data_IF_889843845538
#
_entry.id   IF_889843845538
#
_cell.length_a   1.000
_cell.length_b   1.000
_cell.length_c   1.000
_cell.angle_alpha   90.00
_cell.angle_beta   90.00
_cell.angle_gamma   90.00
#
_symmetry.space_group_name_H-M   'P 1'
#
loop_
_entity.id
_entity.type
_entity.pdbx_description
1 polymer ?
#
# COMPACT_ATOMS: atom_id res chain seq x y z
N UNK A 1 20.70 -35.23 15.63
CA UNK A 1 20.22 -35.44 14.76
C UNK A 1 18.59 -34.75 14.47
N UNK A 2 19.09 -33.32 14.70
CA UNK A 2 18.44 -33.14 12.95
C UNK A 2 17.21 -32.97 12.88
N UNK A 3 16.17 -32.17 12.76
CA UNK A 3 15.17 -32.10 12.18
C UNK A 3 15.15 -30.60 11.99
N UNK A 4 15.76 -29.77 11.05
CA UNK A 4 15.41 -28.34 10.47
C UNK A 4 14.08 -28.69 10.08
N UNK A 5 13.10 -27.76 11.32
CA UNK A 5 11.97 -26.95 10.43
C UNK A 5 12.04 -26.06 9.49
N UNK A 6 11.49 -26.94 8.08
CA UNK A 6 11.59 -26.57 6.97
C UNK A 6 10.63 -24.91 7.44
N UNK A 7 12.07 -24.17 7.22
CA UNK A 7 10.28 -22.66 6.76
C UNK A 7 10.02 -22.95 5.51
N UNK A 8 8.51 -23.07 6.12
CA UNK A 8 7.52 -22.73 4.84
C UNK A 8 7.28 -21.80 4.48
N UNK A 9 8.22 -21.30 3.01
CA UNK A 9 7.69 -19.96 2.53
C UNK A 9 6.46 -20.37 2.85
N UNK A 10 4.66 -19.21 3.18
CA UNK A 10 3.73 -19.43 2.43
C UNK A 10 3.29 -19.38 1.33
N UNK A 11 2.86 -20.05 0.74
CA UNK A 11 3.06 -20.67 -0.50
C UNK A 11 1.04 -20.23 -0.37
N UNK A 12 0.42 -20.42 0.75
CA UNK A 12 -0.97 -20.16 0.73
C UNK A 12 -1.40 -18.85 1.81
N UNK A 13 -2.05 -17.54 1.49
CA UNK A 13 -2.55 -16.42 2.00
C UNK A 13 -3.19 -17.02 3.38
N UNK A 14 -3.51 -16.85 4.38
CA UNK A 14 -4.56 -17.24 5.64
C UNK A 14 -5.45 -16.08 5.38
N UNK A 15 -6.41 -15.86 4.80
CA UNK A 15 -7.49 -14.65 5.00
C UNK A 15 -8.90 -15.27 6.06
N UNK A 16 -8.84 -14.44 6.85
CA UNK A 16 -10.19 -14.39 7.77
C UNK A 16 -11.64 -13.82 7.09
N UNK A 17 -12.38 -14.83 7.40
CA UNK A 17 -13.61 -14.25 7.07
C UNK A 17 -14.04 -13.11 7.95
N UNK A 18 -13.43 -12.91 8.96
CA UNK A 18 -13.78 -11.64 9.67
C UNK A 18 -14.10 -10.41 9.76
N UNK A 19 -14.23 -9.49 10.32
CA UNK A 19 -13.97 -8.50 10.09
C UNK A 19 -13.14 -7.59 9.56
N UNK A 20 -12.84 -6.18 9.25
CA UNK A 20 -11.47 -5.77 8.66
C UNK A 20 -10.63 -5.48 9.46
N UNK A 21 -10.69 -5.32 11.18
CA UNK A 21 -9.51 -5.66 12.00
C UNK A 21 -9.10 -6.93 11.76
N UNK A 22 -9.97 -8.01 12.20
CA UNK A 22 -9.15 -9.29 12.16
C UNK A 22 -8.73 -9.63 10.95
N UNK A 23 -9.18 -9.34 9.64
CA UNK A 23 -8.29 -9.73 8.27
C UNK A 23 -7.01 -8.85 8.20
N UNK A 24 -6.80 -8.19 8.63
CA UNK A 24 -5.42 -7.21 9.07
C UNK A 24 -4.94 -7.78 10.18
N UNK A 25 -5.16 -8.43 11.19
CA UNK A 25 -4.70 -9.04 12.40
C UNK A 25 -4.15 -10.26 11.70
N UNK A 26 -4.77 -10.59 11.21
CA UNK A 26 -4.42 -12.19 10.21
C UNK A 26 -3.13 -11.76 8.97
N UNK A 27 -3.21 -10.97 8.85
CA UNK A 27 -2.34 -10.72 7.46
C UNK A 27 -0.98 -9.97 8.09
N UNK A 28 -1.04 -9.73 8.76
CA UNK A 28 -0.14 -9.02 9.31
C UNK A 28 1.56 -9.64 9.67
N UNK A 29 1.14 -10.95 10.85
CA UNK A 29 2.33 -11.89 10.99
C UNK A 29 2.72 -12.69 9.12
N UNK A 30 1.72 -12.69 8.21
CA UNK A 30 2.43 -13.37 7.48
C UNK A 30 3.11 -12.37 5.67
N UNK A 31 2.72 -11.06 6.15
CA UNK A 31 3.17 -9.76 4.84
C UNK A 31 4.91 -9.86 5.86
N UNK A 32 4.93 -9.53 7.46
CA UNK A 32 6.46 -9.92 8.45
C UNK A 32 6.87 -11.21 7.75
N UNK A 33 6.39 -12.27 7.74
CA UNK A 33 7.25 -13.38 7.36
C UNK A 33 7.82 -13.43 6.11
N UNK A 34 6.86 -12.98 5.09
CA UNK A 34 7.52 -12.86 3.47
C UNK A 34 8.47 -12.18 3.14
N UNK A 35 8.36 -10.70 3.73
CA UNK A 35 9.05 -9.87 3.25
C UNK A 35 10.78 -9.75 4.14
N UNK A 36 10.58 -10.39 5.75
CA UNK A 36 11.87 -10.91 6.47
C UNK A 36 12.81 -11.45 5.98
N UNK A 37 13.75 -11.09 5.41
CA UNK A 37 14.73 -11.98 5.32
C UNK A 37 15.55 -11.67 3.47
N UNK A 38 14.01 -11.34 2.93
CA UNK A 38 14.44 -10.67 1.86
C UNK A 38 14.64 -9.66 1.32
N UNK A 39 15.67 -9.47 0.66
CA UNK A 39 16.73 -7.92 0.17
C UNK A 39 16.27 -7.43 -1.02
N UNK A 40 15.54 -7.46 -1.75
CA UNK A 40 15.09 -7.35 -2.89
C UNK A 40 14.15 -6.45 -2.44
N UNK A 41 13.95 -5.22 -2.82
CA UNK A 41 13.08 -4.29 -2.86
C UNK A 41 11.54 -4.49 -3.77
N UNK A 42 11.59 -4.92 -4.71
CA UNK A 42 10.54 -4.56 -5.68
C UNK A 42 10.20 -6.42 -5.41
N UNK A 43 10.74 -7.14 -5.33
CA UNK A 43 9.62 -8.59 -4.66
C UNK A 43 8.87 -8.05 -3.68
N UNK A 44 9.58 -7.30 -2.62
CA UNK A 44 8.79 -7.32 -1.29
C UNK A 44 7.49 -6.36 -1.78
N UNK A 45 7.82 -5.43 -1.83
CA UNK A 45 6.38 -4.23 -3.07
C UNK A 45 5.74 -5.01 -3.42
N UNK A 46 6.28 -6.07 -4.09
CA UNK A 46 5.35 -6.83 -5.47
C UNK A 46 4.74 -7.72 -4.37
N UNK A 47 5.46 -8.31 -3.16
CA UNK A 47 4.78 -8.85 -2.57
C UNK A 47 3.10 -8.51 -1.64
N UNK A 48 3.90 -7.35 -1.29
CA UNK A 48 2.74 -6.84 0.14
C UNK A 48 1.69 -6.10 -0.85
N UNK A 49 1.73 -5.49 -2.24
CA UNK A 49 0.72 -5.34 -3.20
C UNK A 49 -0.05 -6.24 -3.32
N UNK A 50 0.47 -7.95 -3.67
CA UNK A 50 -0.22 -9.02 -4.05
C UNK A 50 -1.37 -9.04 -2.40
N UNK A 51 -0.32 -9.43 -1.36
CA UNK A 51 -1.25 -10.12 -0.31
C UNK A 51 -2.33 -9.30 0.00
N UNK A 52 -2.36 -7.85 0.00
CA UNK A 52 -3.23 -6.56 0.49
C UNK A 52 -4.47 -6.76 -0.69
N UNK A 53 -4.12 -6.89 -2.11
CA UNK A 53 -5.35 -7.08 -2.95
C UNK A 53 -6.11 -8.51 -2.82
N UNK A 54 -5.32 -9.51 -2.59
CA UNK A 54 -6.08 -10.41 -2.15
C UNK A 54 -6.79 -10.81 -1.19
N UNK A 55 -6.23 -9.84 0.42
CA UNK A 55 -6.64 -10.28 1.49
C UNK A 55 -7.94 -9.32 1.69
N UNK A 56 -8.16 -8.23 0.97
CA UNK A 56 -9.28 -7.14 0.76
C UNK A 56 -10.29 -6.87 -0.62
N UNK A 57 -9.55 -7.47 -1.80
CA UNK A 57 -10.45 -7.09 -2.57
C UNK A 57 -10.30 -5.90 -3.60
N UNK A 58 -9.33 -4.89 -2.48
CA UNK A 58 -9.64 -3.53 -2.89
C UNK A 58 -9.21 -3.31 -4.50
N UNK A 59 -10.18 -1.73 -5.29
CA UNK A 59 -9.71 -1.67 -6.66
C UNK A 59 -8.31 -1.58 -7.53
N UNK A 60 -7.64 -1.16 -6.54
CA UNK A 60 -5.97 -0.90 -6.90
C UNK A 60 -4.79 -0.78 -5.84
N UNK A 61 -3.89 -1.56 -5.61
CA UNK A 61 -2.87 -1.62 -4.75
C UNK A 61 -1.50 -1.46 -5.54
N UNK A 62 -1.04 -0.38 -4.82
CA UNK A 62 0.47 -0.17 -5.16
C UNK A 62 1.36 1.16 -4.74
N UNK A 63 2.63 0.56 -5.33
CA UNK A 63 3.61 1.96 -5.10
C UNK A 63 3.83 2.49 -5.91
N UNK A 64 4.43 4.25 -5.42
CA UNK A 64 4.85 4.78 -6.58
C UNK A 64 6.58 5.18 -5.53
N UNK A 65 7.23 5.06 -6.07
CA UNK A 65 8.71 5.36 -5.83
C UNK A 65 9.63 6.68 -6.13
N UNK A 66 10.14 7.91 -5.60
CA UNK A 66 10.75 8.61 -5.91
C UNK A 66 11.42 8.83 -6.51
N UNK A 67 11.81 9.55 -7.79
CA UNK A 67 12.48 9.37 -9.06
C UNK A 67 12.88 10.84 -9.41
N UNK A 68 14.01 11.44 -8.63
CA UNK A 68 14.14 12.82 -9.38
C UNK A 68 12.90 13.87 -8.34
N UNK A 69 12.17 14.19 -9.04
CA UNK A 69 11.41 15.62 -8.83
C UNK A 69 9.20 14.59 -9.30
N UNK A 70 9.93 13.24 -9.01
CA UNK A 70 8.30 12.39 -9.61
C UNK A 70 8.31 11.56 -8.59
N UNK A 71 7.58 10.81 -8.27
CA UNK A 71 6.80 9.78 -8.13
C UNK A 71 6.72 8.94 -9.54
N UNK A 72 7.33 7.75 -9.30
CA UNK A 72 7.35 6.79 -10.79
C UNK A 72 6.53 5.48 -10.07
N UNK A 73 5.67 5.22 -11.23
CA UNK A 73 5.05 3.92 -10.65
C UNK A 73 5.74 2.35 -10.56
N UNK A 74 5.80 1.58 -9.37
CA UNK A 74 6.58 0.72 -8.88
C UNK A 74 5.58 -0.87 -9.03
N UNK A 75 5.46 -1.55 -7.98
CA UNK A 75 4.93 -3.41 -7.96
C UNK A 75 3.54 -2.37 -7.69
N UNK A 76 2.80 -3.11 -8.57
CA UNK A 76 1.02 -2.97 -8.40
C UNK A 76 0.10 -3.75 -8.70
N UNK A 77 -1.06 -3.61 -8.15
CA UNK A 77 -2.14 -4.90 -8.19
C UNK A 77 -3.82 -4.10 -8.73
N UNK A 78 -3.93 -4.26 -9.63
CA UNK A 78 -5.19 -3.26 -10.74
C UNK A 78 -5.07 -2.94 -12.37
N UNK A 79 -6.19 -2.48 -12.58
CA UNK A 79 -5.97 -1.87 -14.26
C UNK A 79 -4.50 -0.71 -14.48
N UNK A 80 -4.40 -0.72 -15.36
CA UNK A 80 -3.15 0.33 -15.82
C UNK A 80 -3.35 1.54 -15.09
N UNK A 81 -2.46 2.34 -14.22
CA UNK A 81 -2.61 3.77 -13.59
C UNK A 81 -1.27 4.51 -14.49
N UNK A 82 -1.61 5.21 -13.92
CA UNK A 82 -0.59 6.94 -14.05
C UNK A 82 0.78 6.34 -13.94
N UNK A 83 1.82 6.61 -14.97
CA UNK A 83 3.19 6.09 -14.81
C UNK A 83 3.80 7.51 -14.18
N UNK A 84 3.55 8.38 -13.69
CA UNK A 84 4.58 9.36 -12.81
C UNK A 84 3.12 10.38 -12.38
N UNK A 85 3.68 11.01 -10.85
CA UNK A 85 3.05 11.93 -10.25
C UNK A 85 3.79 13.46 -9.84
N UNK A 86 3.47 14.35 -10.00
CA UNK A 86 4.89 15.57 -9.52
C UNK A 86 4.40 15.61 -8.33
N UNK A 87 5.89 16.06 -7.64
CA UNK A 87 5.20 15.95 -6.11
C UNK A 87 4.22 17.32 -5.79
N UNK A 88 3.18 17.18 -4.29
CA UNK A 88 1.92 18.20 -3.94
C UNK A 88 0.93 18.22 -5.64
N UNK A 89 0.93 17.13 -6.19
CA UNK A 89 -0.28 17.33 -7.27
C UNK A 89 -0.70 15.01 -6.74
N UNK A 90 -2.31 15.69 -6.79
CA UNK A 90 -3.34 14.81 -6.23
C UNK A 90 -3.12 14.53 -4.59
N UNK A 91 -3.62 13.01 -4.70
CA UNK A 91 -3.48 12.50 -3.27
C UNK A 91 -2.15 12.02 -2.83
N UNK A 92 -1.55 11.11 -3.76
CA UNK A 92 0.10 10.82 -3.88
C UNK A 92 0.86 11.56 -3.77
N UNK A 93 0.62 12.58 -4.82
CA UNK A 93 1.68 13.92 -4.43
C UNK A 93 1.92 14.54 -3.36
N UNK A 94 0.54 14.86 -3.06
CA UNK A 94 0.07 15.45 -1.52
C UNK A 94 0.62 14.95 -0.62
N UNK A 95 0.50 13.70 -0.08
CA UNK A 95 0.77 12.84 0.50
C UNK A 95 2.46 12.90 0.62
N UNK A 96 2.80 12.71 -0.43
CA UNK A 96 4.52 12.46 -0.62
C UNK A 96 4.93 14.44 -0.02
N UNK A 97 4.44 15.19 -0.72
CA UNK A 97 4.66 16.69 -0.06
C UNK A 97 4.62 16.94 1.43
N UNK A 98 3.58 16.73 2.30
CA UNK A 98 3.61 16.31 3.63
C UNK A 98 4.25 15.49 4.29
N UNK A 99 4.55 14.09 3.46
CA UNK A 99 5.45 13.41 4.53
C UNK A 99 4.19 12.83 5.73
N UNK A 100 2.74 13.16 5.42
CA UNK A 100 1.44 12.62 5.82
C UNK A 100 1.01 11.63 4.84
N UNK A 101 -0.29 10.31 5.76
CA UNK A 101 -0.70 10.14 5.52
C UNK A 101 -2.07 10.35 5.51
N UNK A 102 -2.69 9.86 4.20
CA UNK A 102 -4.21 10.91 3.50
C UNK A 102 -4.97 9.74 3.41
N UNK A 103 -6.16 9.76 4.06
CA UNK A 103 -7.56 9.17 3.81
C UNK A 103 -8.58 10.02 3.62
N UNK A 104 -9.05 9.47 2.31
CA UNK A 104 -9.71 10.32 1.39
C UNK A 104 -11.16 9.63 1.28
N UNK A 105 -12.13 10.30 1.41
CA UNK A 105 -13.45 9.44 1.71
C UNK A 105 -14.23 9.78 0.66
N UNK A 106 -13.79 10.34 -0.38
CA UNK A 106 -14.27 10.97 -1.81
C UNK A 106 -13.40 11.49 -2.40
N UNK A 107 -12.70 11.25 -3.53
CA UNK A 107 -11.63 11.85 -4.49
C UNK A 107 -11.86 12.59 -5.48
N UNK A 108 -12.56 12.94 -5.67
CA UNK A 108 -13.75 14.05 -6.30
C UNK A 108 -13.94 15.32 -6.05
N UNK A 109 -14.22 14.62 -4.49
CA UNK A 109 -14.38 16.12 -3.34
C UNK A 109 -12.80 16.72 -3.20
N UNK A 110 -11.80 15.93 -3.66
CA UNK A 110 -10.51 16.53 -2.81
C UNK A 110 -9.88 17.57 -3.74
N UNK A 111 -9.22 18.68 -2.84
CA UNK A 111 -8.61 19.63 -4.23
C UNK A 111 -7.71 19.33 -5.10
N UNK A 112 -7.97 19.60 -6.27
CA UNK A 112 -6.61 19.37 -7.26
C UNK A 112 -6.45 17.80 -7.50
N UNK A 113 -7.35 17.35 -7.16
CA UNK A 113 -7.49 15.21 -7.40
C UNK A 113 -7.16 15.87 -9.55
N UNK A 114 -5.80 14.79 -9.25
CA UNK A 114 -5.92 14.12 -11.20
C UNK A 114 -5.90 13.01 -10.79
N UNK A 115 -7.64 12.36 -11.40
CA UNK A 115 -7.71 11.23 -11.16
C UNK A 115 -7.32 10.22 -12.58
N UNK A 116 -6.70 9.48 -12.35
CA UNK A 116 -6.01 8.53 -13.17
C UNK A 116 -6.56 7.49 -13.40
N UNK A 117 -8.05 6.69 -12.81
CA UNK A 117 -8.91 5.81 -13.34
C UNK A 117 -10.20 6.77 -12.73
N UNK A 118 -11.70 7.09 -13.46
CA UNK A 118 -12.80 7.44 -13.31
C UNK A 118 -13.48 6.13 -12.41
N UNK A 119 -12.77 5.09 -12.19
CA UNK A 119 -13.59 4.11 -11.23
C UNK A 119 -13.15 3.99 -9.63
N UNK A 120 -12.53 5.33 -9.48
CA UNK A 120 -11.94 5.22 -8.25
C UNK A 120 -12.61 5.70 -7.54
N UNK A 121 -13.22 5.95 -6.30
CA UNK A 121 -14.04 6.73 -5.48
C UNK A 121 -13.51 7.11 -3.94
N UNK A 122 -12.34 6.29 -3.12
CA UNK A 122 -12.23 6.49 -1.85
C UNK A 122 -10.30 6.25 -1.85
N UNK A 123 -9.91 6.46 -1.24
CA UNK A 123 -8.06 6.23 -1.65
C UNK A 123 -7.52 6.96 -0.12
N UNK A 124 -6.66 5.82 0.10
CA UNK A 124 -5.56 6.22 0.95
C UNK A 124 -4.13 6.07 0.67
N UNK A 125 -3.13 7.06 0.89
CA UNK A 125 -2.03 7.09 0.92
C UNK A 125 -1.53 7.16 1.60
N UNK A 126 -0.45 6.14 1.81
CA UNK A 126 0.45 6.13 3.09
C UNK A 126 2.18 6.34 2.25
N UNK A 127 2.83 7.12 2.84
CA UNK A 127 4.53 7.84 2.87
C UNK A 127 4.94 6.89 3.51
N UNK A 128 6.07 6.04 2.36
CA UNK A 128 7.21 5.92 2.86
C UNK A 128 8.16 6.28 3.10
N UNK A 129 8.72 6.94 4.73
CA UNK A 129 9.51 7.31 5.14
C UNK A 129 10.86 6.38 5.76
N UNK A 130 11.66 7.10 5.24
CA UNK A 130 13.25 7.03 5.47
C UNK A 130 13.53 7.26 7.45
N UNK A 131 14.15 7.07 8.12
CA UNK A 131 14.55 7.38 9.65
C UNK A 131 15.04 9.18 9.58
N UNK A 132 15.62 9.84 8.58
CA UNK A 132 15.95 10.63 8.32
C UNK A 132 14.77 12.16 7.78
N UNK A 133 13.37 11.27 7.81
CA UNK A 133 12.67 11.89 7.36
C UNK A 133 12.21 12.25 5.69
N UNK A 134 12.67 11.33 4.98
CA UNK A 134 12.83 11.79 3.47
C UNK A 134 11.93 10.36 3.61
N UNK A 135 10.45 10.94 2.68
CA UNK A 135 10.26 10.34 1.74
C UNK A 135 10.78 9.30 0.40
N UNK A 136 10.50 8.11 0.76
CA UNK A 136 11.29 7.85 -0.50
C UNK A 136 10.47 6.85 -1.76
N UNK A 137 9.03 7.22 -1.27
CA UNK A 137 7.91 6.37 -2.16
C UNK A 137 6.52 6.39 -1.34
N UNK A 138 5.46 6.01 -1.70
CA UNK A 138 3.94 5.90 -1.52
C UNK A 138 3.70 4.48 -1.42
N UNK A 139 3.00 4.06 -0.83
CA UNK A 139 1.18 3.15 -1.23
C UNK A 139 0.40 3.75 -0.93
N UNK A 140 -0.42 3.50 -2.17
CA UNK A 140 -1.55 4.11 -2.74
C UNK A 140 -2.67 2.86 -2.66
N UNK A 141 -3.87 2.96 -2.53
CA UNK A 141 -4.68 2.21 -2.29
C UNK A 141 -6.67 2.85 -2.55
N UNK A 142 -6.47 2.42 -3.58
CA UNK A 142 -8.22 2.89 -4.50
C UNK A 142 -9.07 1.99 -3.92
N UNK A 143 -10.39 2.32 -3.89
CA UNK A 143 -11.30 1.99 -3.84
C UNK A 143 -12.38 2.41 -4.94
N UNK A 144 -13.79 1.50 -5.75
CA UNK A 144 -14.94 1.78 -6.35
C UNK A 144 -15.61 2.30 -5.09
N UNK A 145 -15.80 1.96 -3.77
CA UNK A 145 -16.69 2.73 -3.00
C UNK A 145 -16.34 3.99 -2.67
N UNK A 146 -17.09 4.76 -1.88
CA UNK A 146 -16.77 6.29 -0.98
C UNK A 146 -16.62 5.30 0.01
N UNK A 147 -15.40 6.11 0.90
CA UNK A 147 -15.26 6.09 2.58
C UNK A 147 -15.36 4.77 2.93
N UNK A 148 -14.29 4.28 1.85
CA UNK A 148 -13.94 2.90 2.34
C UNK A 148 -12.93 2.53 3.46
N UNK A 149 -11.94 3.60 3.16
CA UNK A 149 -11.02 3.65 4.44
C UNK A 149 -10.75 4.31 5.45
N UNK A 150 -10.27 4.04 6.55
CA UNK A 150 -10.98 4.57 8.07
C UNK A 150 -9.53 4.22 9.00
N UNK A 151 -9.55 4.59 10.76
CA UNK A 151 -8.33 4.36 11.13
C UNK A 151 -7.65 2.86 11.23
N UNK A 152 -8.32 2.03 11.23
CA UNK A 152 -8.12 0.79 10.97
C UNK A 152 -7.08 0.52 10.05
N UNK A 153 -7.75 1.04 8.85
CA UNK A 153 -6.61 0.57 7.27
C UNK A 153 -5.35 1.63 8.07
N UNK A 154 -5.51 3.15 8.63
CA UNK A 154 -4.54 3.69 8.38
C UNK A 154 -3.45 3.41 10.11
N UNK A 155 -4.30 2.63 10.60
CA UNK A 155 -3.39 1.82 11.52
C UNK A 155 -2.10 0.63 11.47
N UNK A 156 -3.29 -0.43 10.29
CA UNK A 156 -2.25 -1.11 9.97
C UNK A 156 -1.40 -1.47 8.37
N UNK A 157 -2.23 -0.53 7.72
CA UNK A 157 -1.22 -0.43 6.55
C UNK A 157 0.02 0.69 7.13
N UNK A 158 -0.15 1.59 8.00
CA UNK A 158 1.23 2.20 8.88
C UNK A 158 1.92 1.13 9.62
N UNK A 159 1.78 0.49 9.78
CA UNK A 159 2.16 -0.87 10.46
C UNK A 159 3.26 -1.89 9.40
N UNK A 160 2.34 -2.29 7.95
CA UNK A 160 2.83 -2.76 7.15
C UNK A 160 3.89 -1.99 6.35
N UNK A 161 3.86 -0.52 5.90
CA UNK A 161 4.93 0.18 5.74
C UNK A 161 5.70 0.70 6.47
N UNK A 162 6.17 0.46 7.78
CA UNK A 162 7.01 0.59 8.79
C UNK A 162 8.13 -0.67 8.75
N UNK A 163 7.82 -1.65 7.38
CA UNK A 163 8.81 -2.97 7.35
C UNK A 163 9.14 -2.57 6.65
N UNK A 164 9.24 -1.90 5.65
CA UNK A 164 9.78 -1.67 4.03
C UNK A 164 10.82 -0.27 3.88
#
# INVERSE_FOLDING_TARGET
MSVFRSIIMAEDLCISNGSKAEKYQTLLPQIKSLIEGENDLIANLANVSAALKETFGFFWVGFYLVKGEELVLGPFQGPIACTRIRKGRGVCGTAWAKAEMLVVPDVDAFPGHIACSSLSRSEIVVPLIRENGEVWGVLDIDSESLNTFDETDARFLGEICSWL
#
